data_IF_299838440988
#
_entry.id   IF_299838440988
#
_cell.length_a   1.000
_cell.length_b   1.000
_cell.length_c   1.000
_cell.angle_alpha   90.00
_cell.angle_beta   90.00
_cell.angle_gamma   90.00
#
_symmetry.space_group_name_H-M   'P 1'
#
loop_
_entity.id
_entity.type
_entity.pdbx_description
1 polymer ?
#
# COMPACT_ATOMS: atom_id res chain seq x y z
N UNK A 1 7.29 -45.81 51.45
CA UNK A 1 8.20 -44.73 52.01
C UNK A 1 8.74 -44.03 50.13
N UNK A 2 8.51 -42.50 50.29
CA UNK A 2 9.13 -41.56 49.46
C UNK A 2 9.35 -41.62 48.07
N UNK A 3 8.21 -41.18 47.43
CA UNK A 3 8.39 -40.32 46.15
C UNK A 3 9.50 -39.63 45.49
N UNK A 4 9.75 -40.64 44.56
CA UNK A 4 10.66 -39.42 43.11
C UNK A 4 10.24 -39.04 41.74
N UNK A 5 9.08 -38.24 42.07
CA UNK A 5 8.54 -37.49 41.01
C UNK A 5 10.00 -36.59 40.48
N UNK A 6 10.57 -36.67 39.17
CA UNK A 6 11.42 -36.25 38.57
C UNK A 6 10.32 -34.88 37.98
N UNK A 7 10.18 -33.76 38.08
CA UNK A 7 9.28 -32.68 37.69
C UNK A 7 10.16 -32.36 36.74
N UNK A 8 11.10 -33.00 35.47
CA UNK A 8 11.00 -31.72 34.68
C UNK A 8 10.14 -30.72 33.82
N UNK A 9 10.84 -29.54 34.80
CA UNK A 9 9.93 -28.42 34.15
C UNK A 9 10.89 -27.32 32.51
N UNK A 10 10.01 -28.41 32.20
CA UNK A 10 9.98 -27.84 30.64
C UNK A 10 9.48 -26.35 30.61
N UNK A 11 10.19 -25.28 30.70
CA UNK A 11 10.20 -23.97 30.90
C UNK A 11 10.02 -23.30 29.14
N UNK A 12 8.76 -23.70 28.60
CA UNK A 12 7.88 -23.31 27.13
C UNK A 12 8.37 -21.88 27.97
N UNK A 13 9.48 -21.68 27.28
CA UNK A 13 9.80 -19.98 26.83
C UNK A 13 8.77 -19.39 26.08
N UNK A 14 7.30 -19.38 25.95
CA UNK A 14 6.87 -18.31 25.09
C UNK A 14 7.27 -16.94 24.66
N UNK A 15 8.13 -17.39 24.16
CA UNK A 15 8.74 -15.70 23.63
C UNK A 15 7.85 -15.32 22.13
N UNK A 16 7.01 -14.39 22.20
CA UNK A 16 6.34 -13.72 21.27
C UNK A 16 7.95 -12.97 20.81
N UNK A 17 8.60 -14.08 20.04
CA UNK A 17 9.63 -13.37 19.14
C UNK A 17 9.00 -12.23 18.47
N UNK A 18 9.80 -11.38 18.12
CA UNK A 18 9.08 -10.11 17.40
C UNK A 18 9.10 -10.44 16.18
N UNK A 19 7.65 -10.78 15.73
CA UNK A 19 7.74 -10.70 14.22
C UNK A 19 7.59 -9.70 13.37
N UNK A 20 8.34 -9.74 12.52
CA UNK A 20 8.85 -8.74 11.38
C UNK A 20 7.83 -8.13 10.72
N UNK A 21 8.01 -6.92 10.77
CA UNK A 21 7.10 -5.72 10.18
C UNK A 21 6.88 -6.42 8.40
N UNK A 22 5.63 -6.39 8.20
CA UNK A 22 4.86 -6.77 6.87
C UNK A 22 4.91 -5.78 6.22
N UNK A 23 5.49 -5.08 5.63
CA UNK A 23 5.31 -4.50 4.18
C UNK A 23 4.83 -4.46 3.06
N UNK A 24 5.31 -5.63 2.89
CA UNK A 24 4.64 -6.21 1.30
C UNK A 24 3.50 -5.55 0.56
N UNK A 25 2.38 -5.24 1.72
CA UNK A 25 1.09 -4.87 0.80
C UNK A 25 1.40 -3.08 0.16
N UNK A 26 1.49 -2.29 1.27
CA UNK A 26 2.48 -1.36 1.16
C UNK A 26 2.80 -1.14 -0.35
N UNK A 27 4.22 -2.11 -0.03
CA UNK A 27 5.67 -2.06 -1.37
C UNK A 27 5.28 -2.06 -2.77
N UNK A 28 4.00 -3.18 -2.63
CA UNK A 28 3.56 -3.42 -4.09
C UNK A 28 2.48 -2.17 -4.22
N UNK A 29 1.33 -2.10 -3.53
CA UNK A 29 0.80 -0.82 -3.41
C UNK A 29 1.49 0.35 -4.45
N UNK A 30 2.81 0.97 -3.57
CA UNK A 30 3.19 1.97 -4.13
C UNK A 30 4.01 1.91 -5.56
N UNK A 31 4.68 0.33 -5.58
CA UNK A 31 4.93 0.24 -7.00
C UNK A 31 3.75 0.22 -8.58
N UNK A 32 2.38 -0.28 -8.31
CA UNK A 32 1.20 -0.17 -8.19
C UNK A 32 1.07 0.77 -8.85
N UNK A 33 1.06 1.82 -8.01
CA UNK A 33 0.81 3.14 -8.75
C UNK A 33 1.84 3.80 -9.29
N UNK A 34 2.92 3.37 -9.14
CA UNK A 34 4.10 4.09 -9.94
C UNK A 34 3.87 3.52 -11.56
N UNK A 35 3.66 2.47 -11.66
CA UNK A 35 3.06 1.94 -12.71
C UNK A 35 2.42 2.15 -13.38
N UNK A 36 1.46 2.55 -13.04
CA UNK A 36 0.10 2.99 -13.17
C UNK A 36 0.37 4.12 -13.60
N UNK A 37 1.09 4.97 -13.23
CA UNK A 37 1.74 6.53 -13.83
C UNK A 37 1.28 7.50 -12.79
N UNK A 38 1.12 7.58 -11.29
CA UNK A 38 -0.01 7.88 -10.88
C UNK A 38 1.22 9.47 -10.44
N UNK A 39 2.54 9.12 -11.05
CA UNK A 39 3.39 10.67 -10.83
C UNK A 39 2.36 11.84 -11.61
N UNK A 40 2.25 11.10 -12.78
CA UNK A 40 1.67 12.20 -13.78
C UNK A 40 0.26 12.59 -13.92
N UNK A 41 -0.64 12.49 -12.49
CA UNK A 41 -2.05 12.60 -12.42
C UNK A 41 -1.62 13.34 -10.64
N UNK A 42 -2.13 14.70 -11.19
CA UNK A 42 -1.77 15.96 -9.63
C UNK A 42 -2.52 14.77 -8.42
N UNK A 43 -3.40 14.91 -8.56
CA UNK A 43 -4.70 14.06 -7.41
C UNK A 43 -3.49 12.42 -6.85
N UNK A 44 -3.55 11.48 -8.09
CA UNK A 44 -2.89 10.22 -7.60
C UNK A 44 -1.73 10.55 -6.66
N UNK A 45 -0.46 11.39 -7.87
CA UNK A 45 0.70 11.88 -7.16
C UNK A 45 0.80 11.97 -5.89
N UNK A 46 -0.19 13.20 -5.80
CA UNK A 46 -0.23 13.43 -3.99
C UNK A 46 -0.51 11.96 -2.76
N UNK A 47 -1.11 11.14 -3.41
CA UNK A 47 -1.43 9.72 -2.41
C UNK A 47 -0.56 8.88 -2.83
N UNK A 48 0.26 8.79 -4.15
CA UNK A 48 1.60 8.43 -4.05
C UNK A 48 3.02 8.84 -3.07
N UNK A 49 3.26 9.61 -3.19
CA UNK A 49 3.64 10.42 -1.88
C UNK A 49 3.45 10.15 -0.25
N UNK A 50 1.93 10.45 -0.08
CA UNK A 50 1.90 10.19 1.46
C UNK A 50 1.50 8.49 1.58
N UNK A 51 1.54 7.84 0.74
CA UNK A 51 1.72 6.02 1.34
C UNK A 51 3.41 5.87 1.05
N UNK A 52 4.61 6.59 0.43
CA UNK A 52 5.83 6.66 0.23
C UNK A 52 6.18 6.97 1.63
N UNK A 53 5.66 8.20 2.21
CA UNK A 53 5.65 9.02 3.56
C UNK A 53 5.51 8.12 4.81
N UNK A 54 4.31 7.18 4.77
CA UNK A 54 3.36 6.14 5.28
C UNK A 54 4.45 5.30 5.76
N UNK A 55 4.92 4.72 4.19
CA UNK A 55 5.82 3.55 4.63
C UNK A 55 7.26 3.91 5.69
N UNK A 56 7.63 5.08 5.05
CA UNK A 56 9.02 5.23 5.80
C UNK A 56 8.56 5.70 7.54
N UNK A 57 7.19 6.68 7.78
CA UNK A 57 7.44 6.37 9.31
C UNK A 57 6.44 5.23 9.74
N UNK A 58 6.08 4.31 9.26
CA UNK A 58 5.95 2.62 9.89
C UNK A 58 7.35 1.99 10.35
N UNK A 59 7.98 2.02 9.31
CA UNK A 59 9.46 1.86 9.54
C UNK A 59 10.81 2.22 10.60
N UNK A 60 9.99 3.99 10.79
CA UNK A 60 10.61 4.68 11.92
C UNK A 60 9.81 4.60 13.26
N UNK A 61 8.71 4.03 13.38
CA UNK A 61 8.18 3.52 14.14
C UNK A 61 8.58 2.00 14.82
N UNK A 62 8.52 1.10 13.74
CA UNK A 62 8.84 -0.23 13.99
C UNK A 62 10.54 -0.27 14.29
N UNK A 63 11.32 0.57 14.40
CA UNK A 63 12.82 0.38 14.36
C UNK A 63 12.53 0.72 16.09
N UNK A 64 11.85 1.70 16.97
CA UNK A 64 11.56 2.51 18.11
C UNK A 64 10.61 1.00 18.70
N UNK A 65 10.18 -0.30 18.27
CA UNK A 65 9.61 -0.85 19.16
C UNK A 65 8.02 -0.53 19.24
N UNK A 66 7.49 0.74 18.41
CA UNK A 66 5.82 1.05 18.19
C UNK A 66 5.03 0.14 16.92
N UNK A 67 4.99 -1.22 17.64
CA UNK A 67 4.84 -2.05 16.14
C UNK A 67 3.30 -1.60 15.51
N UNK A 68 2.70 -1.58 17.00
CA UNK A 68 1.01 -1.65 16.54
C UNK A 68 0.75 -0.06 15.81
N UNK A 69 1.52 0.83 16.28
CA UNK A 69 1.53 1.88 15.10
C UNK A 69 2.14 1.75 13.82
N UNK A 70 3.21 1.24 13.73
CA UNK A 70 3.84 0.96 13.02
C UNK A 70 3.22 -0.08 11.65
N UNK A 71 1.99 -0.98 12.01
CA UNK A 71 1.16 -1.70 11.39
C UNK A 71 -0.13 -0.92 11.15
N UNK A 72 -0.68 -0.10 11.88
CA UNK A 72 -1.60 0.75 11.31
C UNK A 72 -1.36 2.07 10.76
N UNK A 73 -0.05 1.99 10.18
CA UNK A 73 0.89 3.28 9.46
C UNK A 73 0.69 2.28 7.99
N UNK A 74 1.33 1.24 8.31
CA UNK A 74 1.29 0.27 6.95
C UNK A 74 0.23 0.20 6.27
N UNK A 75 -1.10 0.03 7.12
CA UNK A 75 -2.60 0.14 6.38
C UNK A 75 -2.66 1.23 6.04
N UNK A 76 -2.21 2.40 5.99
CA UNK A 76 -2.81 3.74 5.71
C UNK A 76 -1.98 3.94 4.34
N UNK A 77 -0.83 3.41 4.45
CA UNK A 77 0.16 3.48 3.19
C UNK A 77 -0.16 2.54 1.85
N UNK A 78 -0.85 1.46 2.17
CA UNK A 78 -1.46 0.66 0.79
C UNK A 78 -2.98 1.07 0.89
N UNK A 79 -3.66 2.11 1.92
CA UNK A 79 -4.89 2.37 0.75
C UNK A 79 -4.23 4.08 0.49
N UNK A 80 -3.85 4.84 0.60
CA UNK A 80 -2.95 5.89 0.13
C UNK A 80 -2.43 5.20 -1.04
N UNK A 81 -1.85 4.50 -1.42
CA UNK A 81 -1.16 3.44 -2.63
C UNK A 81 -2.65 2.79 -3.81
N UNK A 82 -3.09 2.14 -3.45
CA UNK A 82 -4.66 1.69 -3.86
C UNK A 82 -5.14 3.09 -4.76
N UNK A 83 -5.64 4.14 -3.75
CA UNK A 83 -5.98 5.35 -4.17
C UNK A 83 -5.74 5.83 -5.32
N UNK A 84 -4.04 5.84 -5.23
CA UNK A 84 -3.41 6.50 -6.45
C UNK A 84 -3.54 5.46 -7.30
N UNK A 85 -3.75 3.88 -7.67
CA UNK A 85 -3.76 3.49 -8.55
C UNK A 85 -5.05 3.89 -9.36
N UNK A 86 -6.26 3.86 -8.71
CA UNK A 86 -7.58 4.08 -8.66
C UNK A 86 -7.72 5.61 -9.50
N UNK A 87 -7.25 6.41 -8.88
CA UNK A 87 -6.96 7.90 -9.82
C UNK A 87 -6.36 7.53 -10.86
N UNK A 88 -5.64 7.02 -10.95
CA UNK A 88 -4.09 7.35 -12.30
C UNK A 88 -5.01 6.39 -12.91
N UNK A 89 -5.79 5.16 -13.28
CA UNK A 89 -6.77 4.37 -14.05
C UNK A 89 -7.91 5.71 -14.81
N UNK A 90 -8.05 6.54 -13.67
CA UNK A 90 -9.54 7.34 -14.21
C UNK A 90 -9.37 8.67 -14.53
N UNK A 91 -8.22 9.18 -14.48
CA UNK A 91 -7.15 9.68 -15.59
C UNK A 91 -7.37 9.55 -16.74
N UNK A 92 -6.68 8.39 -16.99
CA UNK A 92 -6.52 7.53 -18.17
C UNK A 92 -7.62 7.33 -18.93
N UNK A 93 -8.75 6.78 -18.63
CA UNK A 93 -9.99 6.49 -18.99
C UNK A 93 -11.25 8.02 -19.53
N UNK A 94 -10.87 8.55 -18.75
CA UNK A 94 -11.19 10.03 -19.09
C UNK A 94 -10.79 10.77 -20.04
N UNK A 95 -9.36 10.31 -19.98
CA UNK A 95 -8.69 10.86 -21.61
C UNK A 95 -9.02 9.86 -22.62
N UNK A 96 -8.90 9.12 -22.49
CA UNK A 96 -9.19 7.94 -23.37
C UNK A 96 -10.82 7.92 -24.20
N UNK A 97 -11.91 8.57 -23.20
CA UNK A 97 -13.39 8.94 -23.61
C UNK A 97 -13.43 10.27 -24.30
N UNK A 98 -12.74 11.14 -24.13
CA UNK A 98 -12.63 12.70 -23.90
C UNK A 98 -11.70 12.18 -26.19
N UNK A 99 -10.98 11.52 -26.11
CA UNK A 99 -10.59 11.35 -27.71
C UNK A 99 -11.35 10.43 -28.17
N UNK A 100 -11.75 9.75 -27.87
CA UNK A 100 -13.26 8.56 -28.56
C UNK A 100 -14.30 9.69 -28.87
N UNK A 101 -14.51 10.87 -27.77
CA UNK A 101 -15.62 11.87 -28.34
C UNK A 101 -15.40 12.69 -29.49
N UNK A 102 -14.17 12.67 -29.71
CA UNK A 102 -13.53 14.31 -30.38
C UNK A 102 -13.56 13.36 -32.28
N UNK A 103 -12.56 11.73 -32.23
CA UNK A 103 -12.95 11.49 -33.07
C UNK A 103 -14.45 10.69 -33.85
N UNK A 104 -15.46 10.98 -32.92
CA UNK A 104 -16.90 11.02 -33.20
C UNK A 104 -17.02 12.09 -33.85
N UNK A 105 -17.15 13.61 -33.45
CA UNK A 105 -17.15 14.94 -34.00
C UNK A 105 -16.28 14.75 -35.44
N UNK A 106 -15.27 14.42 -35.73
CA UNK A 106 -14.68 14.82 -36.58
C UNK A 106 -14.87 13.61 -38.13
N UNK A 107 -15.40 12.53 -37.64
CA UNK A 107 -16.27 11.70 -38.09
C UNK A 107 -17.43 12.04 -39.03
N UNK A 108 -18.17 13.06 -38.28
CA UNK A 108 -19.09 13.32 -38.62
C UNK A 108 -19.04 14.76 -39.25
N UNK A 109 -18.21 15.54 -39.04
CA UNK A 109 -18.24 16.88 -39.99
C UNK A 109 -17.12 16.09 -41.55
N UNK A 110 -16.99 14.83 -41.76
CA UNK A 110 -15.75 14.73 -42.73
C UNK A 110 -17.24 13.70 -43.47
N UNK A 111 -18.87 13.84 -43.06
CA UNK A 111 -19.46 13.10 -43.81
C UNK A 111 -20.29 14.30 -44.11
N UNK A 112 -20.50 15.25 -44.09
CA UNK A 112 -21.36 15.63 -44.12
C UNK A 112 -21.08 16.50 -45.21
#
# INVERSE_FOLDING_TARGET
MLFAVAVVATAIVAGCASAPLRTEASTSGIRAAEEAGAAKVPQASLHLQIAKEELELARGLAARGEKEKAASMLLRAEADAELAVVLSHGDAEKSEAMAAVERVRQLRQDNQ
#
